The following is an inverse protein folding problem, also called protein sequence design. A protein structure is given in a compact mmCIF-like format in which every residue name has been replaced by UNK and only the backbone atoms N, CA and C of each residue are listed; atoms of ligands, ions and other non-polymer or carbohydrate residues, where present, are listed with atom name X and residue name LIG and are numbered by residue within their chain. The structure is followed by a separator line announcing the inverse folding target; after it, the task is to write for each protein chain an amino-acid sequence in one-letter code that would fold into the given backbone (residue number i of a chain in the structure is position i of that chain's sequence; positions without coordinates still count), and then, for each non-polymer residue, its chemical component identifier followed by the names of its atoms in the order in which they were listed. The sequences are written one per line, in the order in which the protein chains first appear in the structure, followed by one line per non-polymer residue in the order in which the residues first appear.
data_IF_069830495485
#
_entry.id   IF_069830495485
#
_cell.length_a   1.000
_cell.length_b   1.000
_cell.length_c   1.000
_cell.angle_alpha   90.00
_cell.angle_beta   90.00
_cell.angle_gamma   90.00
#
_symmetry.space_group_name_H-M   'P 1'
#
loop_
_entity.id
_entity.type
_entity.pdbx_description
1 polymer ?
#
# COMPACT_ATOMS: atom_id res chain seq x y z
N UNK A 1 -7.33 -19.08 2.17
CA UNK A 1 -7.90 -17.99 2.68
C UNK A 1 -8.25 -17.61 1.88
N UNK A 2 -9.78 -17.00 1.32
CA UNK A 2 -10.21 -16.17 0.09
C UNK A 2 -9.54 -15.16 -0.12
N UNK A 3 -9.22 -14.95 -1.14
CA UNK A 3 -8.67 -13.77 -1.58
C UNK A 3 -9.27 -12.02 -1.23
N UNK A 4 -10.42 -11.88 -0.64
CA UNK A 4 -10.79 -11.33 -0.05
C UNK A 4 -10.24 -10.94 1.59
N UNK A 5 -10.38 -11.99 2.31
CA UNK A 5 -9.84 -11.80 3.71
C UNK A 5 -8.34 -11.38 3.55
N UNK A 6 -7.90 -12.02 2.23
CA UNK A 6 -6.18 -11.36 2.26
C UNK A 6 -6.26 -10.10 1.84
N UNK A 7 -6.79 -9.58 1.09
CA UNK A 7 -7.30 -8.04 0.87
C UNK A 7 -7.49 -7.05 2.13
N UNK A 8 -8.09 -7.90 3.30
CA UNK A 8 -8.75 -6.94 4.33
C UNK A 8 -7.65 -7.00 5.16
N UNK A 9 -7.07 -8.34 5.70
CA UNK A 9 -6.06 -8.60 5.94
C UNK A 9 -5.08 -7.44 5.08
N UNK A 10 -4.27 -7.31 4.37
CA UNK A 10 -3.39 -6.76 3.75
C UNK A 10 -3.84 -5.26 3.38
N UNK A 11 -5.06 -4.49 3.35
CA UNK A 11 -5.75 -3.24 4.01
C UNK A 11 -5.39 -2.89 5.79
N UNK A 12 -5.58 -3.55 6.67
CA UNK A 12 -5.43 -3.35 7.89
C UNK A 12 -4.01 -3.18 8.56
N UNK A 13 -2.81 -4.05 7.65
CA UNK A 13 -1.58 -3.82 7.98
C UNK A 13 -1.00 -2.77 7.14
N UNK A 14 -1.76 -2.38 5.75
CA UNK A 14 -1.14 -1.05 5.73
C UNK A 14 -1.21 0.03 6.14
N UNK A 15 -2.62 0.16 6.90
CA UNK A 15 -3.44 0.86 7.87
C UNK A 15 -2.92 1.15 8.62
N UNK A 16 -2.41 0.07 9.29
CA UNK A 16 -1.57 -0.03 10.47
C UNK A 16 0.08 0.52 10.36
N UNK A 17 0.84 0.39 9.14
CA UNK A 17 2.24 0.70 8.76
C UNK A 17 1.89 2.41 8.86
N UNK A 18 1.25 3.08 8.07
CA UNK A 18 0.81 4.45 7.86
C UNK A 18 1.01 5.06 9.53
N UNK A 19 0.27 4.36 10.02
CA UNK A 19 -0.05 5.16 11.65
C UNK A 19 1.30 4.82 12.40
N UNK A 20 2.08 3.65 12.43
CA UNK A 20 3.27 3.47 12.72
C UNK A 20 4.42 4.48 12.18
N UNK A 21 4.49 4.69 10.85
CA UNK A 21 5.62 5.84 9.87
C UNK A 21 5.38 7.04 11.00
N UNK A 22 4.26 7.51 11.13
CA UNK A 22 4.17 9.03 11.69
C UNK A 22 5.04 9.41 12.53
N UNK A 23 5.12 8.31 14.07
CA UNK A 23 5.90 8.86 14.95
C UNK A 23 7.54 9.00 14.11
N UNK A 24 7.80 7.96 13.91
CA UNK A 24 9.02 7.60 13.11
C UNK A 24 9.54 8.49 12.66
N UNK A 25 8.85 8.92 11.38
CA UNK A 25 9.25 10.46 10.64
C UNK A 25 9.35 11.63 11.94
N UNK A 26 8.37 11.99 12.72
CA UNK A 26 8.46 12.87 13.51
C UNK A 26 9.87 13.25 14.21
N UNK A 27 10.81 11.68 14.48
CA UNK A 27 11.94 12.20 15.12
C UNK A 27 13.20 13.05 13.88
N UNK A 28 12.59 13.69 12.54
CA UNK A 28 13.24 13.89 11.86
C UNK A 28 14.22 13.61 11.04
N UNK A 29 14.23 12.25 10.95
CA UNK A 29 14.91 11.21 10.11
C UNK A 29 14.38 11.27 8.49
N UNK A 30 15.71 11.34 7.73
CA UNK A 30 15.76 11.37 6.68
C UNK A 30 14.42 10.58 5.80
N UNK A 31 13.42 10.99 4.84
CA UNK A 31 12.76 9.63 4.48
C UNK A 31 12.96 8.94 3.80
N UNK A 32 13.94 8.58 2.52
CA UNK A 32 14.23 8.16 2.35
C UNK A 32 15.49 6.50 2.87
N UNK A 33 15.64 7.08 4.21
CA UNK A 33 16.02 6.11 4.78
C UNK A 33 15.12 5.49 5.73
N UNK A 34 14.35 6.31 5.92
CA UNK A 34 12.39 5.66 6.56
C UNK A 34 12.06 4.87 5.55
N UNK A 35 11.82 4.85 4.11
CA UNK A 35 11.65 3.85 3.06
C UNK A 35 12.43 2.70 3.10
N UNK A 36 13.82 2.79 3.19
CA UNK A 36 14.87 1.76 3.06
C UNK A 36 14.38 0.94 3.83
N UNK A 37 14.32 1.34 5.47
CA UNK A 37 14.27 0.33 6.65
C UNK A 37 12.98 -0.09 7.21
N UNK A 38 11.99 0.42 6.23
CA UNK A 38 10.73 0.04 6.39
C UNK A 38 10.37 -1.44 5.02
N UNK A 39 11.28 -0.74 4.34
CA UNK A 39 10.94 -2.46 2.99
C UNK A 39 12.26 -3.24 3.66
N UNK A 40 13.58 -3.20 4.40
CA UNK A 40 14.64 -3.86 4.62
C UNK A 40 13.79 -4.88 5.77
N UNK A 41 13.25 -4.01 6.65
CA UNK A 41 12.02 -5.04 7.82
C UNK A 41 11.01 -5.91 7.30
N UNK A 42 10.33 -5.21 6.06
CA UNK A 42 9.05 -5.95 5.44
C UNK A 42 9.91 -6.97 4.46
N UNK A 43 11.19 -6.55 3.95
CA UNK A 43 12.06 -7.53 3.43
C UNK A 43 11.92 -9.56 4.33
N UNK A 44 12.56 -8.88 5.54
CA UNK A 44 12.71 -10.16 6.48
C UNK A 44 11.69 -10.34 6.82
N UNK A 45 9.91 -10.21 7.10
CA UNK A 45 9.04 -10.83 7.25
C UNK A 45 8.90 -11.19 5.86
N UNK A 46 8.80 -11.10 4.70
CA UNK A 46 8.50 -12.08 3.78
C UNK A 46 9.60 -13.40 3.42
N UNK A 47 10.93 -12.81 3.70
CA UNK A 47 11.69 -14.17 3.97
C UNK A 47 11.29 -15.07 5.14
N UNK A 48 11.11 -14.56 6.01
CA UNK A 48 10.70 -15.72 7.07
C UNK A 48 9.10 -16.63 6.99
N UNK A 49 7.90 -16.15 6.01
CA UNK A 49 7.12 -16.36 5.19
C UNK A 49 7.57 -17.21 3.84
N UNK A 50 8.33 -17.32 3.03
CA UNK A 50 9.27 -18.04 2.20
C UNK A 50 10.11 -19.55 2.93
N UNK A 51 10.71 -18.97 3.51
CA UNK A 51 11.45 -20.03 4.39
C UNK A 51 10.34 -21.28 5.37
N UNK A 52 9.32 -20.35 5.97
CA UNK A 52 8.23 -21.23 6.27
C UNK A 52 7.24 -22.32 4.91
N UNK A 53 7.45 -21.18 4.22
CA UNK A 53 6.46 -22.35 3.02
C UNK A 53 7.52 -23.30 2.43
N UNK A 54 8.63 -23.03 2.27
CA UNK A 54 9.53 -23.89 1.99
C UNK A 54 9.64 -24.49 0.31
N UNK A 55 9.54 -23.49 -0.68
CA UNK A 55 8.98 -23.56 -1.69
C UNK A 55 9.97 -22.57 -2.41
N UNK A 56 11.06 -23.00 -3.17
CA UNK A 56 12.47 -21.98 -3.16
C UNK A 56 12.27 -22.34 -5.19
N UNK A 57 11.06 -22.32 -5.49
CA UNK A 57 11.36 -22.23 -7.18
C UNK A 57 12.30 -20.93 -8.16
N UNK A 58 13.61 -20.80 -8.00
CA UNK A 58 14.28 -19.38 -7.92
C UNK A 58 13.74 -19.17 -9.56
N UNK A 59 13.25 -19.99 -10.45
CA UNK A 59 12.91 -19.89 -11.90
C UNK A 59 11.61 -19.36 -11.87
N UNK A 60 11.84 -17.82 -12.66
CA UNK A 60 10.62 -17.16 -13.06
C UNK A 60 10.51 -16.03 -12.14
N UNK A 61 11.74 -16.19 -11.01
CA UNK A 61 11.77 -14.37 -10.69
C UNK A 61 12.17 -12.93 -11.07
N UNK A 62 12.28 -12.80 -12.14
CA UNK A 62 12.84 -11.79 -13.11
C UNK A 62 11.72 -10.96 -13.38
N UNK A 63 10.52 -11.09 -13.43
CA UNK A 63 9.47 -10.46 -13.58
C UNK A 63 9.35 -9.38 -12.10
N UNK A 64 8.81 -10.62 -10.90
CA UNK A 64 9.01 -9.76 -9.18
C UNK A 64 9.95 -9.13 -9.15
N UNK A 65 11.18 -9.11 -9.66
CA UNK A 65 12.45 -8.13 -9.15
C UNK A 65 12.29 -7.04 -10.31
N UNK A 66 11.86 -6.88 -11.10
CA UNK A 66 11.12 -5.77 -11.87
C UNK A 66 10.23 -5.18 -11.44
N UNK A 67 9.00 -5.66 -11.09
CA UNK A 67 7.89 -5.17 -10.02
C UNK A 67 8.28 -4.07 -8.93
N UNK A 68 9.34 -4.77 -8.20
CA UNK A 68 9.66 -4.15 -7.11
C UNK A 68 11.18 -2.98 -7.65
N UNK A 69 11.25 -2.73 -8.37
CA UNK A 69 11.59 -1.52 -9.16
C UNK A 69 10.65 -0.23 -8.86
N UNK A 70 9.06 -1.16 -9.51
CA UNK A 70 8.01 0.10 -9.77
C UNK A 70 7.81 0.42 -8.35
N UNK A 71 7.53 -0.99 -7.18
CA UNK A 71 6.58 -0.79 -5.58
C UNK A 71 7.05 -1.75 -5.17
N UNK A 72 7.86 -1.94 -3.92
CA UNK A 72 8.14 -0.73 -3.38
C UNK A 72 8.98 0.22 -4.00
N UNK A 73 10.17 0.05 -4.67
CA UNK A 73 11.50 0.61 -4.99
C UNK A 73 10.58 2.06 -5.19
N UNK A 74 9.89 2.52 -6.34
CA UNK A 74 9.64 3.94 -6.61
C UNK A 74 8.81 4.46 -5.88
N UNK A 75 7.48 3.86 -5.97
CA UNK A 75 6.10 4.22 -5.25
C UNK A 75 6.53 4.57 -3.61
N UNK A 76 7.16 3.51 -3.39
CA UNK A 76 7.81 4.03 -1.29
C UNK A 76 8.60 5.25 -1.40
N UNK A 77 9.08 5.28 -2.50
CA UNK A 77 9.68 6.81 -2.16
C UNK A 77 9.18 7.68 -2.48
N UNK A 78 8.27 7.75 -3.69
CA UNK A 78 7.15 8.82 -3.68
C UNK A 78 6.66 8.94 -2.55
N UNK A 79 5.93 8.07 -2.07
CA UNK A 79 4.70 7.96 -1.10
C UNK A 79 5.00 8.62 0.13
N UNK A 80 6.52 8.23 0.59
CA UNK A 80 7.10 8.76 1.52
C UNK A 80 7.45 9.93 2.22
N UNK A 81 7.82 10.54 0.45
CA UNK A 81 8.19 12.24 -0.03
C UNK A 81 6.96 13.26 0.49
N UNK A 82 5.75 12.34 -0.36
CA UNK A 82 4.29 12.75 -0.58
C UNK A 82 3.52 12.92 1.07
N UNK A 83 4.09 11.69 1.80
CA UNK A 83 3.72 12.34 3.28
C UNK A 83 4.21 13.26 3.70
N UNK A 84 5.53 13.59 3.73
CA UNK A 84 6.02 14.63 4.20
C UNK A 84 5.73 16.05 3.75
N UNK A 85 5.37 16.30 2.31
CA UNK A 85 5.50 17.65 2.10
C UNK A 85 3.67 17.62 2.27
N UNK A 86 2.58 16.21 2.07
CA UNK A 86 1.48 16.98 2.17
C UNK A 86 0.77 16.39 3.30
N UNK A 87 1.23 15.58 4.13
CA UNK A 87 1.00 15.17 5.12
C UNK A 87 0.27 14.03 5.02
N UNK A 88 0.10 12.85 6.40
CA UNK A 88 -0.63 11.45 6.09
C UNK A 88 -1.70 11.97 5.39
N UNK A 89 -2.69 12.12 5.94
CA UNK A 89 -4.19 12.24 5.57
C UNK A 89 -4.53 12.48 4.13
N UNK A 90 -3.66 13.47 3.83
CA UNK A 90 -3.72 14.18 2.02
C UNK A 90 -3.08 13.05 0.77
N UNK A 91 -1.71 12.34 1.36
CA UNK A 91 -1.24 11.68 1.00
C UNK A 91 -2.38 10.17 0.89
N UNK A 92 -3.00 9.69 1.95
CA UNK A 92 -3.76 8.98 1.95
C UNK A 92 -4.95 8.77 1.05
N UNK A 93 -5.18 9.83 1.20
CA UNK A 93 -6.85 10.41 0.14
C UNK A 93 -5.96 10.39 -1.50
N UNK A 94 -5.52 10.93 -1.64
CA UNK A 94 -5.13 10.79 -2.76
C UNK A 94 -4.25 9.46 -3.92
N UNK A 95 -3.53 8.87 -3.00
CA UNK A 95 -3.61 7.55 -3.17
C UNK A 95 -4.30 6.65 -2.80
N UNK A 96 -5.77 6.69 -2.59
CA UNK A 96 -7.04 5.97 -2.40
C UNK A 96 -7.69 5.79 -3.58
N UNK A 97 -7.11 7.11 -4.47
CA UNK A 97 -7.81 6.86 -6.25
C UNK A 97 -6.76 6.12 -6.86
N UNK A 98 -5.95 4.89 -6.57
CA UNK A 98 -4.87 4.06 -6.81
C UNK A 98 -5.73 3.04 -7.47
N UNK A 99 -6.95 2.30 -6.92
CA UNK A 99 -7.88 1.25 -7.17
C UNK A 99 -8.64 1.38 -8.39
N UNK A 100 -9.30 2.81 -8.80
CA UNK A 100 -9.90 3.10 -10.23
C UNK A 100 -8.85 2.67 -11.10
N UNK A 101 -7.39 2.99 -11.30
CA UNK A 101 -6.38 2.90 -12.10
C UNK A 101 -5.98 1.66 -12.43
N UNK A 102 -6.59 0.46 -10.90
CA UNK A 102 -5.97 -0.74 -11.25
C UNK A 102 -7.30 -1.41 -11.51
N UNK A 103 -8.87 -0.96 -11.46
CA UNK A 103 -9.81 -1.25 -12.02
C UNK A 103 -9.58 -1.39 -13.66
N UNK A 104 -9.29 0.43 -13.84
CA UNK A 104 -9.06 0.52 -15.59
C UNK A 104 -8.19 -0.30 -15.64
N UNK A 105 -7.27 -0.61 -15.67
CA UNK A 105 -5.97 -1.81 -15.99
C UNK A 105 -6.27 -2.80 -16.02
N UNK A 106 -7.28 -3.26 -15.02
CA UNK A 106 -7.71 -4.87 -15.01
C UNK A 106 -8.49 -5.34 -16.02
N UNK A 107 -9.58 -4.70 -16.30
CA UNK A 107 -10.63 -4.17 -17.37
C UNK A 107 -9.55 -4.42 -19.12
N UNK A 108 -8.25 -3.11 -18.99
CA UNK A 108 -8.30 -3.10 -20.33
C UNK A 108 -7.00 -3.85 -20.76
N UNK A 109 -6.20 -4.05 -19.93
CA UNK A 109 -5.14 -5.15 -19.78
C UNK A 109 -5.23 -6.43 -19.73
N UNK A 110 -6.15 -6.68 -18.65
CA UNK A 110 -6.42 -8.32 -18.16
C UNK A 110 -7.36 -9.07 -18.71
N UNK A 111 -8.21 -8.13 -19.67
CA UNK A 111 -9.30 -8.68 -19.93
C UNK A 111 -10.43 -9.11 -19.05
N UNK A 112 -10.11 -8.62 -17.81
CA UNK A 112 -11.05 -8.98 -16.79
C UNK A 112 -12.80 -8.37 -16.61
N UNK A 113 -13.14 -8.73 -16.45
CA UNK A 113 -14.82 -8.48 -16.44
C UNK A 113 -15.30 -7.38 -15.88
N UNK A 114 -15.61 -6.80 -16.21
CA UNK A 114 -16.15 -4.81 -15.69
C UNK A 114 -17.58 -5.32 -15.30
N UNK A 115 -17.86 -5.76 -13.79
CA UNK A 115 -19.34 -6.23 -12.81
C UNK A 115 -19.84 -4.98 -12.46
N UNK A 116 -21.24 -4.51 -12.90
CA UNK A 116 -21.68 -2.73 -12.16
C UNK A 116 -21.35 -2.80 -10.69
N UNK A 117 -21.30 -4.08 -10.17
CA UNK A 117 -21.25 -3.94 -8.36
C UNK A 117 -19.75 -3.66 -7.98
N UNK A 118 -18.78 -4.15 -8.52
CA UNK A 118 -17.67 -3.98 -8.59
C UNK A 118 -16.97 -2.47 -8.88
N UNK A 119 -17.72 -2.02 -10.12
CA UNK A 119 -17.37 -0.27 -10.64
C UNK A 119 -17.83 0.28 -9.49
N UNK A 120 -19.09 0.10 -9.05
CA UNK A 120 -20.01 0.76 -7.85
C UNK A 120 -19.09 1.04 -6.51
N UNK A 121 -18.55 -0.45 -6.45
CA UNK A 121 -17.85 -1.07 -5.39
C UNK A 121 -16.88 -0.14 -4.88
N UNK A 122 -16.21 -0.06 -6.33
CA UNK A 122 -15.00 0.89 -6.26
C UNK A 122 -15.21 2.41 -6.05
N UNK A 123 -15.54 3.29 -6.84
CA UNK A 123 -16.25 4.44 -6.53
C UNK A 123 -16.68 4.87 -5.71
N UNK A 124 -17.38 3.96 -4.92
CA UNK A 124 -17.61 4.21 -3.47
C UNK A 124 -16.65 4.39 -2.46
N UNK A 125 -15.57 3.72 -2.10
CA UNK A 125 -14.46 3.18 -1.51
C UNK A 125 -13.71 4.46 -1.72
N UNK A 126 -13.40 4.74 -2.97
CA UNK A 126 -12.88 5.87 -3.21
C UNK A 126 -13.45 6.89 -2.88
N UNK A 127 -14.80 7.58 -3.30
CA UNK A 127 -15.08 8.50 -2.52
C UNK A 127 -15.02 8.96 -0.96
N UNK A 128 -15.72 7.62 -0.45
CA UNK A 128 -15.62 7.33 1.16
C UNK A 128 -13.72 7.72 1.42
N UNK A 129 -12.90 7.40 0.75
CA UNK A 129 -11.68 7.87 0.99
C UNK A 129 -11.53 8.72 1.34
N UNK A 130 -11.95 9.78 -0.12
CA UNK A 130 -12.03 11.60 -0.26
C UNK A 130 -12.47 11.99 0.78
N UNK A 131 -13.35 11.13 1.40
CA UNK A 131 -13.97 11.79 2.84
C UNK A 131 -14.05 12.21 3.38
N UNK A 132 -13.09 10.44 4.13
CA UNK A 132 -12.31 10.64 5.11
C UNK A 132 -11.32 11.41 5.64
N UNK A 133 -10.38 11.63 4.42
CA UNK A 133 -9.42 12.42 4.27
C UNK A 133 -9.50 14.14 4.53
N UNK A 134 -10.89 14.15 3.72
CA UNK A 134 -10.73 15.79 3.71
C UNK A 134 -11.24 16.45 5.07
N UNK A 135 -11.64 15.62 6.03
CA UNK A 135 -12.60 15.78 7.46
C UNK A 135 -11.05 16.04 8.55
N UNK A 136 -9.86 15.69 8.11
CA UNK A 136 -8.66 16.16 9.02
C UNK A 136 -8.36 17.54 9.33
N UNK A 137 -8.04 18.11 10.21
CA UNK A 137 -7.51 19.61 10.75
C UNK A 137 -6.88 19.94 9.74
N UNK A 138 -6.39 21.45 8.75
CA UNK A 138 -5.81 21.63 8.14
C UNK A 138 -4.63 21.86 8.94
N UNK A 139 -3.41 21.22 8.51
CA UNK A 139 -1.93 21.47 8.99
C UNK A 139 -1.72 23.02 7.82
N UNK A 140 -0.88 23.87 8.85
CA UNK A 140 -0.62 24.89 8.15
C UNK A 140 0.50 25.01 7.17
N UNK A 141 1.17 24.21 6.07
CA UNK A 141 1.89 24.20 5.26
C UNK A 141 1.51 22.74 4.57
N UNK A 142 1.19 22.73 3.49
CA UNK A 142 0.73 21.74 2.33
C UNK A 142 1.44 22.57 1.24
N UNK A 143 2.75 21.65 0.64
CA UNK A 143 3.08 22.00 -0.75
C UNK A 143 2.49 21.04 -1.77
N UNK A 144 1.88 21.74 -2.62
CA UNK A 144 1.41 21.13 -3.85
C UNK A 144 1.96 19.86 -4.64
N UNK A 145 3.18 19.84 -4.48
CA UNK A 145 4.28 18.99 -5.07
C UNK A 145 3.89 17.38 -4.11
N UNK A 146 3.50 17.69 -2.98
CA UNK A 146 3.05 16.57 -2.36
C UNK A 146 2.24 15.65 -2.69
N UNK A 147 0.96 16.08 -2.85
CA UNK A 147 -0.19 15.86 -4.31
C UNK A 147 0.18 15.57 -5.10
N UNK A 148 0.86 15.74 -5.88
CA UNK A 148 1.94 15.33 -6.95
C UNK A 148 2.26 14.28 -7.15
N UNK A 149 3.43 13.80 -6.14
CA UNK A 149 4.19 12.94 -5.25
C UNK A 149 2.83 11.64 -4.93
N UNK A 150 1.75 12.10 -4.13
CA UNK A 150 1.17 10.76 -4.23
C UNK A 150 0.28 10.69 -5.19
N UNK A 151 -0.46 10.94 -6.42
CA UNK A 151 -0.99 10.41 -7.46
C UNK A 151 0.07 9.91 -8.48
N UNK A 152 1.44 10.39 -8.21
CA UNK A 152 2.57 9.64 -8.82
C UNK A 152 2.68 8.09 -8.43
N UNK A 153 2.74 8.38 -7.61
CA UNK A 153 3.01 7.53 -6.34
C UNK A 153 1.59 5.74 -6.56
N UNK A 154 0.10 6.50 -6.55
CA UNK A 154 -1.06 5.89 -6.31
C UNK A 154 -1.04 5.40 -7.50
N UNK A 155 -0.25 6.22 -9.52
CA UNK A 155 -0.46 4.98 -10.79
C UNK A 155 0.65 4.24 -10.45
N UNK A 156 1.89 4.60 -10.08
CA UNK A 156 2.71 3.55 -9.61
C UNK A 156 2.59 1.91 -9.41
N UNK A 157 1.59 2.53 -8.04
CA UNK A 157 1.03 1.48 -7.12
C UNK A 157 0.16 0.46 -8.13
N UNK A 158 -0.98 0.83 -8.74
CA UNK A 158 -1.56 0.31 -9.70
C UNK A 158 -0.96 -0.12 -11.31
N UNK A 159 -0.33 0.00 -11.72
CA UNK A 159 0.92 -0.25 -12.75
C UNK A 159 1.14 -1.61 -12.19
N UNK A 160 2.21 -0.77 -11.00
CA UNK A 160 2.62 -2.70 -10.45
C UNK A 160 1.81 -3.69 -9.89
N UNK A 161 0.56 -3.46 -9.28
CA UNK A 161 -0.51 -4.49 -8.82
C UNK A 161 -0.86 -5.13 -10.10
N UNK A 162 -1.02 -4.29 -11.31
CA UNK A 162 -1.54 -5.07 -12.64
C UNK A 162 -0.26 -5.97 -13.01
N UNK A 163 0.58 -5.54 -13.33
CA UNK A 163 1.76 -6.05 -13.37
C UNK A 163 1.79 -8.20 -12.43
N UNK A 164 2.21 -7.57 -11.32
CA UNK A 164 2.30 -8.85 -10.74
C UNK A 164 1.37 -9.70 -10.61
N UNK A 165 -0.21 -9.02 -10.93
CA UNK A 165 -1.10 -10.08 -11.44
C UNK A 165 -1.07 -10.66 -12.94
N UNK A 166 -0.85 -10.38 -14.00
CA UNK A 166 -0.19 -10.49 -14.63
C UNK A 166 0.32 -11.85 -14.97
N UNK A 167 1.33 -11.65 -14.34
CA UNK A 167 2.42 -12.53 -14.12
C UNK A 167 1.85 -13.44 -13.07
N UNK A 168 1.12 -13.34 -11.67
CA UNK A 168 0.70 -14.01 -10.90
C UNK A 168 0.05 -15.35 -11.59
N UNK A 169 -0.64 -14.81 -12.27
CA UNK A 169 -2.07 -16.06 -13.07
C UNK A 169 -1.37 -17.57 -13.67
N UNK A 170 0.09 -16.98 -13.86
CA UNK A 170 0.58 -18.38 -14.77
C UNK A 170 1.72 -19.21 -14.16
N UNK A 171 1.86 -17.89 -12.99
CA UNK A 171 3.31 -18.79 -12.22
C UNK A 171 3.64 -19.61 -11.49
N UNK A 172 4.03 -20.38 -11.34
CA UNK A 172 4.83 -21.31 -10.57
C UNK A 172 5.85 -20.46 -9.13
N UNK A 173 6.04 -19.32 -9.30
CA UNK A 173 6.94 -19.28 -8.40
C UNK A 173 5.81 -18.93 -7.32
N UNK A 174 6.08 -19.61 -5.73
CA UNK A 174 5.02 -19.01 -4.72
C UNK A 174 4.72 -17.50 -4.40
N UNK A 175 3.70 -17.19 -3.77
CA UNK A 175 3.79 -15.85 -3.11
C UNK A 175 4.74 -15.31 -2.15
N UNK A 176 4.93 -16.00 -0.98
CA UNK A 176 5.67 -15.54 -0.52
C UNK A 176 7.30 -15.11 -0.93
N UNK A 177 7.49 -15.98 -1.77
CA UNK A 177 9.10 -16.28 -2.69
C UNK A 177 8.93 -14.76 -3.86
N UNK A 178 8.02 -14.65 -4.70
CA UNK A 178 7.39 -13.92 -5.36
C UNK A 178 7.53 -12.58 -4.87
N UNK A 179 7.09 -12.18 -3.63
CA UNK A 179 6.97 -11.02 -2.47
C UNK A 179 8.37 -10.54 -2.44
N UNK A 180 9.17 -11.63 -1.84
CA UNK A 180 10.29 -11.74 -1.45
C UNK A 180 11.10 -11.37 -1.91
N UNK A 181 11.58 -11.30 -3.07
CA UNK A 181 12.06 -11.01 -4.62
C UNK A 181 11.81 -9.66 -4.79
N UNK A 182 10.55 -9.08 -4.64
CA UNK A 182 9.89 -7.73 -5.13
C UNK A 182 10.01 -6.70 -4.13
N UNK A 183 10.41 -7.07 -2.41
CA UNK A 183 10.83 -6.37 -1.50
C UNK A 183 12.34 -6.59 -1.74
N UNK A 184 13.17 -7.02 -1.78
CA UNK A 184 14.67 -7.15 -1.89
C UNK A 184 15.22 -6.37 -3.33
N UNK A 185 14.40 -6.33 -4.32
CA UNK A 185 14.63 -5.30 -5.47
C UNK A 185 14.17 -3.76 -5.39
N UNK A 186 13.13 -3.88 -4.55
CA UNK A 186 12.60 -2.45 -4.04
C UNK A 186 13.37 -2.21 -2.86
N UNK A 187 13.79 -2.62 -1.80
CA UNK A 187 15.22 -2.41 -1.22
C UNK A 187 16.44 -2.08 -1.74
N UNK A 188 17.03 -2.37 -2.51
CA UNK A 188 18.34 -2.58 -3.43
C UNK A 188 17.77 -0.91 -4.00
N UNK A 189 16.71 -0.61 -4.90
CA UNK A 189 16.14 0.21 -5.51
C UNK A 189 15.93 1.89 -4.60
N UNK A 190 15.98 1.63 -3.37
CA UNK A 190 15.94 2.41 -2.58
C UNK A 190 17.05 2.96 -2.20
N UNK A 191 17.92 1.93 -1.74
CA UNK A 191 19.78 1.92 -1.48
C UNK A 191 19.81 2.87 -2.52
N UNK A 192 20.19 2.52 -3.45
CA UNK A 192 20.44 3.05 -4.90
C UNK A 192 20.16 4.46 -4.86
N UNK A 193 18.72 4.87 -4.63
CA UNK A 193 18.74 6.44 -4.39
C UNK A 193 19.18 6.75 -3.16
N UNK A 194 19.45 6.16 -1.99
CA UNK A 194 19.91 6.77 -1.10
C UNK A 194 21.64 7.00 -1.76
N UNK A 195 22.06 6.07 -2.27
CA UNK A 195 23.39 6.33 -2.25
C UNK A 195 24.32 7.38 -3.18
N UNK A 196 23.13 7.43 -4.20
CA UNK A 196 23.08 8.58 -5.19
C UNK A 196 22.99 10.00 -4.81
N UNK A 197 22.35 9.96 -3.91
CA UNK A 197 21.94 10.98 -3.32
C UNK A 197 22.40 11.84 -2.11
N UNK A 198 23.59 11.15 -1.87
CA UNK A 198 24.39 11.05 -0.74
C UNK A 198 24.28 11.41 0.58
N UNK A 199 22.59 11.45 0.85
CA UNK A 199 22.22 10.48 2.20
C UNK A 199 23.19 9.97 3.14
N UNK A 200 22.97 10.54 4.73
CA UNK A 200 23.86 9.26 5.26
C UNK A 200 23.17 8.53 5.83
N UNK A 201 23.32 7.37 5.92
CA UNK A 201 22.77 5.86 6.39
C UNK A 201 23.18 6.09 8.14
N UNK A 202 21.67 6.24 8.58
CA UNK A 202 22.27 5.90 10.01
C UNK A 202 21.21 4.84 10.55
N UNK A 203 22.00 3.51 10.72
CA UNK A 203 21.30 2.73 10.79
C UNK A 203 21.06 2.68 12.03
N UNK A 204 21.10 3.27 12.85
CA UNK A 204 20.81 3.39 14.25
C UNK A 204 19.24 3.90 14.67
N UNK A 205 18.98 4.84 13.50
CA UNK A 205 17.35 5.18 13.13
C UNK A 205 16.30 4.19 12.63
N UNK A 206 17.16 2.86 12.45
CA UNK A 206 16.23 1.70 11.65
C UNK A 206 15.32 1.37 13.18
N UNK A 207 15.46 1.43 13.93
CA UNK A 207 14.83 0.86 15.15
C UNK A 207 13.19 1.61 15.33
N UNK A 208 13.13 2.16 14.98
CA UNK A 208 12.05 3.42 14.80
C UNK A 208 11.20 2.92 14.00
N UNK A 209 11.46 1.93 12.81
CA UNK A 209 10.84 1.86 11.56
C UNK A 209 10.50 0.00 11.72
N UNK A 210 11.10 -0.33 12.73
CA UNK A 210 10.70 -1.67 12.53
C UNK A 210 9.27 -2.29 13.16
N UNK A 211 8.35 -1.41 13.71
CA UNK A 211 6.77 -1.96 13.76
C UNK A 211 6.23 -1.77 12.40
N UNK A 212 6.69 -0.62 11.68
CA UNK A 212 6.06 0.18 10.40
C UNK A 212 6.36 -1.15 9.39
N UNK A 213 7.48 -1.83 9.34
CA UNK A 213 8.29 -2.67 8.65
C UNK A 213 7.61 -3.86 8.49
N UNK A 214 7.47 -4.07 10.10
CA UNK A 214 6.47 -5.48 10.20
C UNK A 214 5.29 -5.68 9.89
N UNK A 215 4.28 -4.34 9.89
CA UNK A 215 2.97 -4.22 9.78
C UNK A 215 2.96 -4.26 8.16
N UNK A 216 4.51 -3.61 7.40
CA UNK A 216 3.69 -3.64 5.89
C UNK A 216 4.26 -5.01 5.28
N UNK A 217 5.47 -6.20 5.93
CA UNK A 217 5.55 -7.52 5.40
C UNK A 217 4.39 -8.00 4.87
N UNK A 218 4.09 -8.00 6.79
CA UNK A 218 2.57 -8.50 6.48
C UNK A 218 1.37 -8.60 5.29
N UNK A 219 1.44 -7.37 5.51
CA UNK A 219 0.26 -6.72 4.17
C UNK A 219 0.84 -6.97 3.38
N UNK A 220 1.99 -6.89 2.66
CA UNK A 220 2.57 -7.28 1.31
C UNK A 220 2.66 -8.87 0.97
N UNK A 221 2.72 -9.52 2.09
CA UNK A 221 2.67 -11.23 2.01
C UNK A 221 1.25 -11.18 1.98
N UNK A 222 0.26 -10.96 2.65
CA UNK A 222 -1.54 -10.70 2.39
C UNK A 222 -1.86 -10.13 0.53
N UNK A 223 -1.05 -9.77 0.43
CA UNK A 223 -1.59 -8.87 -0.88
C UNK A 223 -1.44 -9.54 -1.66
N UNK A 224 0.50 -10.27 -1.85
CA UNK A 224 0.31 -11.60 -2.63
C UNK A 224 -0.63 -12.67 -2.74
N UNK A 225 -0.61 -13.03 -1.61
CA UNK A 225 -1.81 -14.36 -1.56
C UNK A 225 -2.69 -13.83 -2.29
N UNK A 226 -3.75 -12.43 -1.72
CA UNK A 226 -4.84 -11.97 -2.73
C UNK A 226 -4.20 -12.11 -4.54
N UNK A 227 -3.25 -11.99 -4.64
CA UNK A 227 -3.20 -11.53 -6.41
C UNK A 227 -3.34 -13.05 -6.88
N UNK A 228 -2.61 -13.94 -6.36
CA UNK A 228 -2.78 -15.12 -6.84
C UNK A 228 -3.58 -15.72 -6.62
N UNK A 229 -4.85 -15.56 -5.97
CA UNK A 229 -6.11 -15.93 -5.28
C UNK A 229 -7.21 -15.42 -6.09
N UNK A 230 -7.23 -14.33 -6.22
CA UNK A 230 -8.44 -13.34 -6.61
C UNK A 230 -8.06 -12.58 -7.89
N UNK A 231 -8.97 -11.96 -8.41
CA UNK A 231 -9.15 -10.61 -9.63
C UNK A 231 -8.79 -9.60 -8.84
N UNK A 232 -7.89 -8.65 -9.81
CA UNK A 232 -7.01 -7.16 -9.56
C UNK A 232 -8.53 -6.38 -9.06
N UNK A 233 -9.45 -6.67 -9.97
CA UNK A 233 -10.62 -5.66 -9.65
C UNK A 233 -11.75 -5.73 -9.00
N UNK A 234 -11.22 -7.04 -8.02
CA UNK A 234 -11.82 -7.32 -6.22
C UNK A 234 -11.14 -6.77 -5.35
N UNK A 235 -9.59 -7.12 -5.76
CA UNK A 235 -8.50 -7.23 -4.48
C UNK A 235 -8.18 -5.58 -4.46
N UNK A 236 -7.71 -4.80 -5.45
CA UNK A 236 -7.41 -3.37 -5.61
C UNK A 236 -7.92 -2.85 -4.53
N UNK A 237 -9.83 -2.39 -4.64
CA UNK A 237 -10.38 -1.81 -4.29
C UNK A 237 -11.01 -1.94 -2.75
N UNK A 238 -10.32 -3.20 -2.35
CA UNK A 238 -10.73 -3.53 -1.16
C UNK A 238 -9.02 -3.37 -0.51
N UNK A 239 -8.15 -3.32 -0.94
CA UNK A 239 -6.69 -3.05 -0.28
C UNK A 239 -7.07 -1.63 0.04
N UNK A 240 -7.54 -0.90 -0.90
CA UNK A 240 -7.88 0.76 -0.82
C UNK A 240 -9.04 1.06 0.77
N UNK A 241 -9.50 0.03 1.46
CA UNK A 241 -10.19 0.06 2.57
C UNK A 241 -8.88 0.20 3.90
N UNK A 242 -7.32 0.88 3.55
CA UNK A 242 -6.63 1.17 4.39
C UNK A 242 -6.80 2.08 4.86
N UNK A 243 -7.47 3.12 4.06
CA UNK A 243 -7.75 4.38 4.43
C UNK A 243 -8.41 4.57 5.99
N UNK A 244 -9.05 3.69 5.90
CA UNK A 244 -10.49 3.58 6.98
C UNK A 244 -9.60 2.89 7.86
N UNK A 245 -8.93 2.16 7.92
CA UNK A 245 -7.60 1.51 9.03
C UNK A 245 -7.12 2.33 9.76
N UNK A 246 -6.37 2.89 8.98
CA UNK A 246 -5.51 4.42 8.81
C UNK A 246 -6.03 5.30 9.91
N UNK A 247 -6.94 5.57 9.15
CA UNK A 247 -7.85 6.99 10.52
C UNK A 247 -8.14 6.41 11.48
N UNK A 248 -8.60 5.05 11.82
CA UNK A 248 -9.25 4.38 12.93
C UNK A 248 -8.22 3.93 13.88
N UNK A 249 -7.24 3.74 13.47
CA UNK A 249 -5.94 3.60 14.39
C UNK A 249 -5.43 4.90 15.22
N UNK A 250 -5.11 5.83 14.09
CA UNK A 250 -5.19 7.04 14.13
C UNK A 250 -5.48 7.63 15.54
N UNK A 251 -6.64 7.50 15.79
CA UNK A 251 -7.70 7.98 16.79
C UNK A 251 -7.67 7.45 17.38
N UNK A 252 -7.45 5.87 17.53
CA UNK A 252 -7.20 5.20 18.88
C UNK A 252 -5.60 5.64 19.46
N UNK A 253 -4.57 5.16 18.58
CA UNK A 253 -3.49 6.08 19.11
C UNK A 253 -2.81 7.03 19.41
N UNK A 254 -3.64 8.19 18.76
CA UNK A 254 -3.56 9.36 19.10
C UNK A 254 -3.97 10.49 19.84
N UNK A 255 -4.93 9.77 19.81
CA UNK A 255 -6.47 9.90 21.00
C UNK A 255 -6.90 11.47 20.58
N UNK A 256 -8.34 11.92 20.56
CA UNK A 256 -8.88 12.97 21.04
C UNK A 256 -8.71 14.42 20.41
N UNK A 257 -8.24 14.69 19.26
CA UNK A 257 -8.03 15.06 18.00
C UNK A 257 -9.03 15.30 17.09
N UNK A 258 -9.95 14.34 16.99
CA UNK A 258 -10.67 13.68 15.89
C UNK A 258 -12.17 14.02 16.20
N UNK A 259 -12.74 14.66 16.23
CA UNK A 259 -14.23 14.75 16.08
C UNK A 259 -14.72 13.82 15.27
N UNK A 260 -15.51 12.80 15.64
CA UNK A 260 -16.65 11.90 14.43
C UNK A 260 -17.61 12.59 13.83
N UNK A 261 -17.44 13.61 12.99
CA UNK A 261 -18.16 14.48 12.92
C UNK A 261 -18.87 13.63 11.13
N UNK A 262 -20.12 14.51 10.96
CA UNK A 262 -20.62 13.09 9.62
C UNK A 262 -20.01 13.17 8.51
N UNK A 263 -19.13 13.95 7.70
CA UNK A 263 -18.39 13.59 7.16
C UNK A 263 -17.49 12.32 7.40
N UNK A 264 -16.74 12.26 8.34
CA UNK A 264 -16.38 10.61 8.86
C UNK A 264 -16.93 9.45 8.78
N UNK A 265 -18.30 9.85 9.46
CA UNK A 265 -19.23 8.37 9.36
C UNK A 265 -19.92 8.29 8.02
N UNK A 266 -20.15 9.29 7.01
CA UNK A 266 -20.43 9.67 5.80
C UNK A 266 -19.17 8.47 5.03
N UNK A 267 -17.93 8.88 5.22
CA UNK A 267 -17.18 8.54 4.33
C UNK A 267 -16.73 6.79 4.52
N UNK A 268 -16.71 6.43 6.09
CA UNK A 268 -16.55 5.13 6.67
C UNK A 268 -17.78 4.30 6.18
N UNK A 269 -18.75 4.69 6.03
CA UNK A 269 -19.96 4.13 5.87
C UNK A 269 -19.70 3.74 4.44
N UNK A 270 -20.06 4.92 3.24
CA UNK A 270 -19.58 4.78 1.97
C UNK A 270 -18.19 3.63 1.60
N UNK A 271 -17.09 3.36 2.09
CA UNK A 271 -15.73 2.70 2.09
C UNK A 271 -16.23 1.16 2.44
N UNK A 272 -17.35 0.72 3.65
CA UNK A 272 -18.14 -0.46 4.23
C UNK A 272 -18.98 -0.72 2.69
N UNK A 273 -19.61 -0.08 2.39
CA UNK A 273 -20.85 -0.45 1.42
C UNK A 273 -20.05 -0.78 0.43
N UNK A 274 -19.09 0.19 -0.02
CA UNK A 274 -18.26 -0.67 -1.33
C UNK A 274 -17.81 -1.72 -1.10
N UNK A 275 -17.14 -2.24 -0.33
CA UNK A 275 -16.25 -3.51 0.52
C UNK A 275 -17.33 -4.35 0.05
N UNK A 276 -18.57 -4.25 0.38
CA UNK A 276 -19.55 -5.51 0.62
C UNK A 276 -20.21 -5.34 -0.95
N UNK A 277 -20.70 -4.72 -1.47
CA UNK A 277 -20.81 -4.48 -3.15
C UNK A 277 -19.96 -5.38 -3.82
N UNK A 278 -18.55 -5.34 -3.91
CA UNK A 278 -17.65 -6.06 -4.34
C UNK A 278 -17.43 -7.36 -3.74
N UNK A 279 -17.72 -7.36 -2.63
CA UNK A 279 -17.68 -8.91 -1.86
C UNK A 279 -18.66 -9.83 -2.68
N UNK A 280 -19.97 -9.35 -2.86
CA UNK A 280 -21.12 -9.59 -3.27
C UNK A 280 -20.99 -9.73 -4.77
N UNK A 281 -20.50 -9.09 -5.80
CA UNK A 281 -20.85 -9.23 -7.23
C UNK A 281 -19.33 -9.86 -7.96
N UNK A 282 -18.06 -10.37 -6.73
CA UNK A 282 -17.10 -11.10 -7.16
C UNK A 282 -17.16 -12.57 -8.11
#
# INVERSE_FOLDING_TARGET
MDAVVLALVSAFGFGLMTVLLRPALGTGVEPLLGALATVVVATGVALVAAVIQGDWQLSGLGPYLLAGILGPGISQILFTYAVREAGPSRTSATVGIAPLFAVIFAVVLLDEPLLLGIALGALAIVAGGVLLATESGRPDHVRPIGLVLALCAALVFASRDTFVRSVAVDSHVSPELAITATLSSGALTILVALLVTRKRLRVASFRYFVPAGIAFGVSYVSLYEAFYRGRLSVVAPLVATECLWGLTLSAIFFGRHERVGRRLAAGAAMVVVGGVLIGVSR
#
